data_IF_783602838788
#
_entry.id   IF_783602838788
#
_cell.length_a   1.000
_cell.length_b   1.000
_cell.length_c   1.000
_cell.angle_alpha   90.00
_cell.angle_beta   90.00
_cell.angle_gamma   90.00
#
_symmetry.space_group_name_H-M   'P 1'
#
loop_
_entity.id
_entity.type
_entity.pdbx_description
1 polymer ?
#
# COMPACT_ATOMS: atom_id res chain seq x y z
N UNK A 1 23.28 24.56 21.85
CA UNK A 1 21.28 24.29 21.92
C UNK A 1 21.69 23.63 23.40
N UNK A 2 20.19 24.25 24.34
CA UNK A 2 19.87 23.46 25.31
C UNK A 2 19.49 21.94 24.97
N UNK A 3 19.82 20.55 26.11
CA UNK A 3 19.05 19.58 25.45
C UNK A 3 18.07 19.61 25.47
N UNK A 4 17.21 20.29 26.70
CA UNK A 4 15.81 20.20 26.79
C UNK A 4 14.83 21.31 25.46
N UNK A 5 15.71 21.89 24.77
CA UNK A 5 14.85 22.50 23.77
C UNK A 5 14.87 21.57 22.40
N UNK A 6 16.56 20.92 22.25
CA UNK A 6 16.31 19.72 20.93
C UNK A 6 15.33 18.70 21.64
N UNK A 7 15.27 18.34 22.56
CA UNK A 7 14.58 17.04 22.73
C UNK A 7 12.48 17.27 22.82
N UNK A 8 12.29 18.92 23.60
CA UNK A 8 10.83 18.88 23.16
C UNK A 8 10.82 19.54 21.63
N UNK A 9 11.90 20.03 21.01
CA UNK A 9 11.95 20.09 18.99
C UNK A 9 11.34 18.75 18.66
N UNK A 10 12.25 17.80 18.91
CA UNK A 10 12.12 16.53 18.75
C UNK A 10 10.64 15.51 18.89
N UNK A 11 10.07 15.98 20.23
CA UNK A 11 8.72 15.64 20.10
C UNK A 11 8.05 16.22 19.71
N UNK A 12 8.16 17.56 19.47
CA UNK A 12 6.90 18.18 18.67
C UNK A 12 7.00 17.35 16.66
N UNK A 13 7.93 17.22 16.40
CA UNK A 13 8.83 16.70 15.45
C UNK A 13 7.73 15.46 14.85
N UNK A 14 7.91 14.46 15.95
CA UNK A 14 7.54 13.02 15.97
C UNK A 14 6.04 13.37 15.85
N UNK A 15 4.65 14.37 16.84
CA UNK A 15 3.91 14.25 16.83
C UNK A 15 3.35 14.97 15.60
N UNK A 16 3.97 15.85 14.92
CA UNK A 16 3.60 16.24 13.27
C UNK A 16 3.78 15.53 12.68
N UNK A 17 4.49 14.20 12.48
CA UNK A 17 4.56 13.21 11.40
C UNK A 17 3.52 11.78 11.69
N UNK A 18 3.23 12.01 13.19
CA UNK A 18 2.15 11.32 13.68
C UNK A 18 0.50 11.55 12.98
N UNK A 19 0.75 12.47 13.43
CA UNK A 19 -0.31 13.23 12.87
C UNK A 19 -0.65 13.64 11.21
N UNK A 20 0.34 13.85 10.42
CA UNK A 20 0.18 13.28 9.09
C UNK A 20 0.01 12.07 8.75
N UNK A 21 1.01 10.87 9.30
CA UNK A 21 -0.01 9.55 9.06
C UNK A 21 -1.39 9.59 9.27
N UNK A 22 -1.60 10.22 10.43
CA UNK A 22 -3.13 10.10 10.97
C UNK A 22 -4.55 10.79 9.84
N UNK A 23 -3.83 12.02 9.81
CA UNK A 23 -4.72 12.52 8.25
C UNK A 23 -4.49 11.45 7.17
N UNK A 24 -4.09 11.44 6.86
CA UNK A 24 -3.13 10.34 5.34
C UNK A 24 -4.32 8.99 5.57
N UNK A 25 -4.36 8.79 6.94
CA UNK A 25 -5.09 7.56 6.70
C UNK A 25 -6.67 7.38 7.11
N UNK A 26 -6.79 8.70 7.28
CA UNK A 26 -8.08 9.33 7.47
C UNK A 26 -8.82 9.79 6.04
N UNK A 27 -8.28 10.70 5.46
CA UNK A 27 -8.43 10.70 4.25
C UNK A 27 -9.07 9.67 3.19
N UNK A 28 -7.97 8.61 3.70
CA UNK A 28 -8.19 7.65 2.67
C UNK A 28 -9.04 6.28 3.50
N UNK A 29 -9.59 6.94 4.49
CA UNK A 29 -10.39 5.51 5.55
C UNK A 29 -11.53 5.24 4.88
N UNK A 30 -12.15 5.92 3.72
CA UNK A 30 -13.41 5.73 2.46
C UNK A 30 -12.59 4.99 1.10
N UNK A 31 -11.44 4.92 1.02
CA UNK A 31 -10.49 4.27 -0.38
C UNK A 31 -10.58 2.72 0.00
N UNK A 32 -10.82 2.00 -1.29
CA UNK A 32 -11.36 0.66 -1.40
C UNK A 32 -10.21 0.32 -1.63
N UNK A 33 -9.93 -0.81 -0.82
CA UNK A 33 -8.32 -1.40 -1.08
C UNK A 33 -7.00 -0.86 -0.41
N UNK A 34 -7.52 0.86 0.33
CA UNK A 34 -5.90 1.16 1.12
C UNK A 34 -5.81 0.40 2.26
N UNK A 35 -4.36 1.00 2.73
CA UNK A 35 -3.76 -0.19 4.11
C UNK A 35 -3.55 1.05 4.35
N UNK A 36 -3.79 1.17 5.98
CA UNK A 36 -3.39 1.83 7.03
C UNK A 36 -1.88 2.27 7.38
N UNK A 37 -1.26 3.51 6.89
CA UNK A 37 0.16 3.35 8.02
C UNK A 37 0.17 3.16 9.64
N UNK A 38 0.74 2.21 10.34
CA UNK A 38 1.12 2.44 11.55
C UNK A 38 2.25 2.98 12.38
N UNK A 39 2.62 3.38 12.74
CA UNK A 39 3.53 3.42 13.60
C UNK A 39 3.88 2.82 15.54
N UNK A 40 5.08 3.09 15.85
CA UNK A 40 5.94 2.22 17.03
C UNK A 40 6.56 3.87 17.51
N UNK A 41 6.46 4.06 18.52
CA UNK A 41 7.06 4.94 19.45
C UNK A 41 7.66 4.13 20.85
N UNK A 42 8.91 4.49 20.85
CA UNK A 42 9.07 3.98 21.84
C UNK A 42 10.32 5.06 22.31
N UNK A 43 10.16 5.45 23.54
CA UNK A 43 10.77 6.67 24.82
C UNK A 43 12.86 6.28 24.65
N UNK A 44 13.38 6.27 23.95
CA UNK A 44 14.71 6.09 24.56
C UNK A 44 15.42 6.92 25.61
N UNK A 45 15.65 6.06 26.75
CA UNK A 45 16.49 6.48 27.93
C UNK A 45 17.70 6.40 27.26
N UNK A 46 18.46 7.51 26.86
CA UNK A 46 19.62 7.56 26.91
C UNK A 46 20.08 7.45 27.87
N UNK A 47 20.99 6.31 27.79
CA UNK A 47 22.06 6.04 29.08
C UNK A 47 23.00 6.11 29.21
N UNK A 48 23.41 7.46 28.79
CA UNK A 48 24.64 7.97 29.31
C UNK A 48 24.23 7.79 30.66
N UNK A 49 24.84 7.29 31.58
CA UNK A 49 25.15 7.47 32.80
C UNK A 49 26.62 7.29 32.90
N UNK A 50 27.29 8.62 32.46
CA UNK A 50 28.42 9.22 33.11
C UNK A 50 28.08 8.65 35.01
N UNK A 51 29.00 8.08 35.29
CA UNK A 51 28.84 8.09 37.02
C UNK A 51 28.90 9.40 37.99
N UNK A 52 27.94 9.76 37.87
CA UNK A 52 27.70 11.56 38.64
C UNK A 52 26.45 11.43 39.20
N UNK A 53 25.88 10.80 40.05
CA UNK A 53 25.03 10.25 41.02
C UNK A 53 23.95 11.27 41.39
N UNK A 54 24.36 12.66 41.02
CA UNK A 54 23.46 13.91 41.36
C UNK A 54 23.19 14.51 40.50
N UNK A 55 22.58 14.60 39.50
CA UNK A 55 22.17 14.92 38.50
C UNK A 55 21.46 13.93 36.78
N UNK A 56 20.35 13.47 37.10
CA UNK A 56 20.34 12.36 36.09
C UNK A 56 19.28 13.25 35.17
N UNK A 57 20.10 13.83 34.19
CA UNK A 57 19.50 14.90 33.01
C UNK A 57 18.90 13.82 32.16
N UNK A 58 17.63 13.08 32.30
CA UNK A 58 17.73 12.12 31.26
C UNK A 58 16.74 12.91 30.64
N UNK A 59 17.15 12.88 29.54
CA UNK A 59 16.21 13.29 28.25
C UNK A 59 15.79 12.60 27.24
N UNK A 60 14.46 12.03 27.92
CA UNK A 60 13.37 11.27 27.07
C UNK A 60 13.20 11.70 25.93
N UNK A 61 13.96 11.55 24.77
CA UNK A 61 13.62 11.89 23.29
C UNK A 61 12.27 10.48 22.71
N UNK A 62 11.38 11.11 22.49
CA UNK A 62 9.76 10.51 21.73
C UNK A 62 10.73 9.94 20.43
N UNK A 63 11.21 8.83 19.82
CA UNK A 63 11.45 7.99 18.51
C UNK A 63 10.62 7.41 17.72
N UNK A 64 10.32 7.84 16.78
CA UNK A 64 9.30 6.97 15.82
C UNK A 64 9.99 5.78 15.30
N UNK A 65 10.51 4.44 16.00
CA UNK A 65 11.41 3.50 16.24
C UNK A 65 10.88 2.48 14.62
N UNK A 66 9.20 2.58 14.05
CA UNK A 66 8.86 1.78 13.01
C UNK A 66 7.81 2.71 13.03
N UNK A 67 7.60 2.66 11.21
CA UNK A 67 6.50 2.88 10.69
C UNK A 67 6.26 1.49 9.81
N UNK A 68 5.38 0.81 9.51
CA UNK A 68 4.54 -0.02 8.67
C UNK A 68 3.53 -0.19 8.34
N UNK A 69 3.13 -0.64 7.19
CA UNK A 69 1.68 -0.99 6.31
C UNK A 69 1.05 -1.69 6.81
N UNK A 70 -0.37 -1.40 7.30
CA UNK A 70 -1.13 -2.88 7.62
C UNK A 70 -1.49 -3.25 6.50
N UNK A 71 -1.41 -4.65 6.38
CA UNK A 71 -1.92 -5.80 5.48
C UNK A 71 -3.03 -6.34 5.40
N UNK A 72 -3.03 -6.18 6.44
CA UNK A 72 -4.92 -7.23 7.60
C UNK A 72 -5.65 -6.97 6.12
N UNK A 73 -6.96 -8.09 5.98
CA UNK A 73 -8.26 -8.37 5.33
C UNK A 73 -8.95 -7.47 5.86
N UNK A 74 -9.57 -6.71 5.16
CA UNK A 74 -10.56 -5.62 5.61
C UNK A 74 -11.96 -6.60 5.08
N UNK A 75 -13.02 -5.67 5.29
CA UNK A 75 -14.13 -6.69 4.91
C UNK A 75 -14.79 -5.96 3.27
N UNK A 76 -14.68 -7.56 2.83
CA UNK A 76 -15.51 -7.52 1.50
C UNK A 76 -16.89 -6.73 1.31
N UNK A 77 -16.95 -6.31 0.41
CA UNK A 77 -18.32 -5.59 0.50
C UNK A 77 -18.73 -5.85 -1.44
N UNK A 78 -19.88 -6.35 -1.51
CA UNK A 78 -20.49 -6.83 -3.12
C UNK A 78 -21.32 -5.25 -3.33
N UNK A 79 -20.64 -5.10 -4.46
CA UNK A 79 -21.04 -3.60 -5.27
C UNK A 79 -21.35 -3.31 -6.05
N UNK A 80 -21.67 -4.86 -6.74
CA UNK A 80 -23.30 -5.30 -8.09
C UNK A 80 -22.15 -4.77 -8.88
N UNK A 81 -21.35 -4.34 -9.73
CA UNK A 81 -19.88 -4.08 -10.78
C UNK A 81 -19.59 -4.87 -11.20
N UNK A 82 -19.63 -5.49 -12.54
CA UNK A 82 -18.88 -6.35 -12.70
C UNK A 82 -16.91 -6.01 -13.09
N UNK A 83 -17.06 -4.99 -12.84
CA UNK A 83 -15.60 -4.10 -13.09
C UNK A 83 -14.89 -4.40 -11.59
N UNK A 84 -15.59 -4.21 -10.82
CA UNK A 84 -15.37 -4.15 -9.43
C UNK A 84 -14.50 -5.60 -8.54
N UNK A 85 -13.45 -5.86 -8.36
CA UNK A 85 -12.87 -6.95 -7.75
C UNK A 85 -11.96 -6.65 -6.49
N UNK A 86 -12.40 -7.79 -6.15
CA UNK A 86 -12.15 -7.88 -4.68
C UNK A 86 -10.44 -9.33 -4.30
N UNK A 87 -9.90 -9.12 -3.80
CA UNK A 87 -9.38 -10.13 -3.30
C UNK A 87 -9.56 -10.46 -1.76
N UNK A 88 -9.62 -11.93 -2.00
CA UNK A 88 -9.30 -12.58 -0.30
C UNK A 88 -8.20 -13.53 0.38
N UNK A 89 -7.67 -13.07 1.23
CA UNK A 89 -6.50 -13.42 1.25
C UNK A 89 -5.45 -12.45 0.93
N UNK A 90 -3.83 -13.25 0.69
CA UNK A 90 -2.77 -12.69 0.47
C UNK A 90 -2.99 -12.27 -0.67
N UNK A 91 -2.29 -10.95 -1.42
CA UNK A 91 -2.41 -10.89 -3.15
C UNK A 91 -1.97 -9.27 -3.19
N UNK A 92 -1.94 -9.22 -4.41
CA UNK A 92 -2.43 -7.81 -5.10
C UNK A 92 -2.70 -7.89 -6.47
N UNK A 93 -3.30 -7.37 -6.78
CA UNK A 93 -3.02 -7.07 -8.68
C UNK A 93 -1.91 -6.21 -9.00
N UNK A 94 -1.87 -6.27 -10.13
CA UNK A 94 -0.50 -5.94 -11.31
C UNK A 94 -1.33 -5.39 -11.96
N UNK A 95 -1.06 -4.06 -12.13
CA UNK A 95 -1.29 -2.46 -13.21
C UNK A 95 -0.10 -2.54 -13.87
N UNK A 96 -0.03 -2.06 -14.83
CA UNK A 96 0.70 -1.30 -15.74
C UNK A 96 1.12 -0.10 -15.58
N UNK A 97 2.67 0.77 -14.70
CA UNK A 97 2.21 1.81 -14.44
C UNK A 97 2.84 2.76 -15.10
N UNK A 98 3.42 3.86 -14.96
CA UNK A 98 4.29 4.66 -16.04
C UNK A 98 5.65 4.03 -16.00
N UNK A 99 6.65 3.43 -14.76
CA UNK A 99 7.48 3.14 -14.59
C UNK A 99 7.81 1.84 -13.99
N UNK A 100 6.71 1.08 -14.66
CA UNK A 100 6.72 -0.42 -14.46
C UNK A 100 5.77 -1.05 -14.15
N UNK A 101 5.67 -2.15 -13.28
CA UNK A 101 4.69 -2.47 -13.15
C UNK A 101 4.42 -2.20 -11.23
N UNK A 102 3.18 -1.78 -10.77
CA UNK A 102 2.68 -1.46 -9.65
C UNK A 102 1.48 -2.25 -9.27
N UNK A 103 1.83 -2.35 -7.87
CA UNK A 103 0.73 -3.44 -6.96
C UNK A 103 -0.46 -2.77 -6.33
N UNK A 104 -1.70 -3.03 -6.16
CA UNK A 104 -2.74 -2.78 -5.60
C UNK A 104 -3.37 -3.66 -5.30
N UNK A 105 -4.13 -3.15 -3.99
CA UNK A 105 -5.04 -3.84 -3.25
C UNK A 105 -6.43 -3.38 -4.07
N UNK A 106 -6.65 -2.43 -4.09
CA UNK A 106 -7.67 -1.57 -4.71
C UNK A 106 -8.27 -2.21 -5.72
N UNK A 107 -9.55 -3.41 -6.04
CA UNK A 107 -9.96 -3.42 -6.88
C UNK A 107 -11.37 -2.52 -7.93
N UNK A 108 -11.25 -1.99 -7.51
CA UNK A 108 -11.57 -0.54 -7.90
C UNK A 108 -11.73 -0.31 -9.62
N UNK A 109 -11.75 -0.91 -10.31
CA UNK A 109 -11.48 -0.99 -12.06
C UNK A 109 -12.82 -0.17 -12.65
N UNK A 110 -12.25 0.37 -13.52
CA UNK A 110 -13.11 0.87 -15.07
C UNK A 110 -12.90 0.14 -16.22
N UNK A 111 -13.59 0.38 -17.09
CA UNK A 111 -13.40 -0.07 -18.77
C UNK A 111 -13.18 1.77 -19.14
N UNK A 112 -12.27 1.91 -19.72
CA UNK A 112 -11.55 2.53 -20.92
C UNK A 112 -12.60 2.83 -21.76
N UNK A 113 -12.41 4.38 -22.95
CA UNK A 113 -13.16 3.73 -24.03
C UNK A 113 -12.62 2.64 -24.91
N UNK A 114 -11.74 2.50 -25.25
CA UNK A 114 -11.06 1.11 -26.01
C UNK A 114 -10.94 0.00 -25.30
N UNK A 115 -12.17 -0.42 -24.10
CA UNK A 115 -12.30 -1.52 -23.76
C UNK A 115 -11.24 -1.71 -22.50
N UNK A 116 -10.27 -1.54 -22.53
CA UNK A 116 -9.27 -2.03 -21.21
C UNK A 116 -9.55 -2.09 -19.92
N UNK A 117 -9.16 -2.52 -19.40
CA UNK A 117 -9.75 -2.56 -17.99
C UNK A 117 -8.46 -1.70 -17.04
N UNK A 118 -9.00 -0.41 -16.57
CA UNK A 118 -8.27 0.19 -15.97
C UNK A 118 -8.19 0.68 -14.31
N UNK A 119 -7.52 0.73 -13.35
CA UNK A 119 -7.67 1.19 -12.15
C UNK A 119 -8.29 2.94 -12.34
N UNK A 120 -8.80 3.45 -10.83
CA UNK A 120 -9.00 4.40 -11.02
C UNK A 120 -8.08 5.72 -11.77
N UNK A 121 -6.95 5.51 -11.45
CA UNK A 121 -5.79 6.32 -12.24
C UNK A 121 -5.71 6.25 -13.50
N UNK A 122 -5.93 5.54 -14.39
CA UNK A 122 -6.17 5.04 -15.65
C UNK A 122 -4.88 3.74 -15.87
N UNK A 123 -4.52 2.89 -15.14
CA UNK A 123 -3.61 2.22 -14.77
C UNK A 123 -3.69 0.81 -15.53
N UNK A 124 -3.43 0.22 -16.88
CA UNK A 124 -4.42 -0.94 -17.22
C UNK A 124 -4.12 -1.67 -16.22
N UNK A 125 -4.43 -2.93 -15.97
CA UNK A 125 -4.73 -4.09 -15.74
C UNK A 125 -4.40 -5.13 -16.34
N UNK A 126 -3.38 -5.81 -15.37
CA UNK A 126 -2.38 -6.89 -16.09
C UNK A 126 -2.53 -8.20 -15.96
N UNK A 127 -3.07 -9.60 -17.30
CA UNK A 127 -2.76 -11.06 -17.45
C UNK A 127 -1.29 -11.17 -17.27
N UNK A 128 -1.64 -11.97 -16.67
CA UNK A 128 -0.45 -13.58 -16.67
C UNK A 128 0.41 -13.36 -18.28
N UNK A 129 0.94 -12.95 -18.07
CA UNK A 129 2.25 -12.65 -19.48
C UNK A 129 2.11 -11.09 -19.22
N UNK A 130 1.61 -10.17 -18.80
CA UNK A 130 2.03 -8.67 -18.64
C UNK A 130 1.45 -7.88 -19.69
N UNK A 131 0.48 -8.68 -20.02
CA UNK A 131 -0.70 -7.90 -21.11
C UNK A 131 -1.74 -6.97 -20.77
N UNK A 132 -2.09 -5.54 -20.91
CA UNK A 132 -3.64 -5.06 -20.64
C UNK A 132 -4.70 -5.95 -21.00
N UNK A 133 -5.82 -6.32 -19.89
CA UNK A 133 -6.71 -6.87 -20.47
C UNK A 133 -7.34 -5.91 -21.12
N UNK A 134 -8.02 -6.69 -22.09
CA UNK A 134 -8.96 -5.92 -23.33
C UNK A 134 -9.80 -6.36 -23.59
N UNK A 135 -11.28 -5.80 -23.32
CA UNK A 135 -12.41 -6.84 -23.75
C UNK A 135 -13.12 -5.74 -24.92
N UNK A 136 -14.01 -6.57 -26.03
CA UNK A 136 -15.15 -5.86 -26.30
C UNK A 136 -16.60 -5.58 -25.70
N UNK A 137 -16.86 -6.39 -24.77
CA UNK A 137 -17.73 -5.86 -23.74
C UNK A 137 -17.63 -5.74 -22.42
N UNK A 138 -18.09 -4.71 -22.02
CA UNK A 138 -18.20 -4.98 -20.22
C UNK A 138 -19.25 -5.96 -19.51
N UNK A 139 -20.41 -5.81 -20.07
CA UNK A 139 -21.56 -6.90 -19.85
C UNK A 139 -21.28 -7.98 -19.62
N UNK A 140 -20.65 -8.56 -20.43
CA UNK A 140 -20.22 -10.03 -20.33
C UNK A 140 -19.38 -10.88 -19.45
N UNK A 141 -18.49 -10.14 -18.77
CA UNK A 141 -17.06 -9.95 -18.58
C UNK A 141 -17.36 -11.23 -17.06
N UNK A 142 -16.93 -12.18 -16.88
CA UNK A 142 -16.92 -12.65 -15.18
C UNK A 142 -15.50 -13.02 -15.07
N UNK A 143 -15.23 -12.85 -13.65
CA UNK A 143 -14.00 -13.23 -13.50
C UNK A 143 -13.83 -14.87 -12.20
N UNK A 144 -13.63 -15.87 -12.31
CA UNK A 144 -13.62 -16.77 -11.77
C UNK A 144 -12.45 -16.88 -10.18
N UNK A 145 -13.04 -17.55 -9.01
CA UNK A 145 -12.10 -17.65 -7.93
C UNK A 145 -10.62 -17.83 -8.07
N UNK A 146 -10.55 -18.11 -8.95
CA UNK A 146 -9.09 -18.28 -9.91
C UNK A 146 -8.22 -17.20 -10.00
N UNK A 147 -9.29 -15.95 -10.27
CA UNK A 147 -8.63 -15.27 -11.26
C UNK A 147 -8.68 -15.22 -12.52
N UNK A 148 -9.18 -16.51 -13.67
CA UNK A 148 -9.96 -16.27 -14.68
C UNK A 148 -10.93 -15.71 -14.95
N UNK A 149 -10.34 -15.30 -16.51
CA UNK A 149 -11.13 -14.10 -17.01
C UNK A 149 -12.11 -14.99 -18.52
N UNK A 150 -13.27 -14.74 -18.05
CA UNK A 150 -14.45 -15.07 -19.12
C UNK A 150 -14.91 -14.24 -19.97
N UNK A 151 -15.26 -14.55 -21.00
CA UNK A 151 -16.12 -12.85 -21.62
C UNK A 151 -17.17 -13.97 -22.68
N UNK A 152 -18.10 -13.72 -22.68
CA UNK A 152 -19.02 -14.67 -23.08
C UNK A 152 -19.03 -16.39 -22.85
N UNK A 153 -18.87 -16.96 -21.89
CA UNK A 153 -17.96 -17.86 -21.82
C UNK A 153 -16.85 -18.55 -21.93
N UNK A 154 -16.20 -17.40 -23.35
CA UNK A 154 -14.74 -17.69 -23.56
C UNK A 154 -13.76 -17.36 -22.25
N UNK A 155 -12.73 -18.49 -22.28
CA UNK A 155 -11.50 -17.67 -21.19
C UNK A 155 -10.68 -16.89 -22.50
N UNK A 156 -10.60 -15.64 -21.79
CA UNK A 156 -9.76 -14.44 -22.60
C UNK A 156 -8.58 -14.42 -21.87
N UNK A 157 -8.66 -14.73 -20.53
CA UNK A 157 -6.85 -14.77 -20.32
C UNK A 157 -6.88 -14.87 -18.54
N UNK A 158 -5.92 -14.78 -17.94
CA UNK A 158 -5.88 -14.90 -16.01
C UNK A 158 -5.69 -13.67 -15.76
N UNK A 159 -5.58 -12.98 -14.97
CA UNK A 159 -5.12 -11.99 -13.90
C UNK A 159 -4.13 -11.98 -13.30
N UNK A 160 -2.86 -11.40 -13.67
CA UNK A 160 -1.85 -11.09 -12.73
C UNK A 160 -1.97 -11.05 -11.59
N UNK A 161 -1.81 -12.09 -10.74
CA UNK A 161 -2.05 -11.65 -9.17
C UNK A 161 -0.54 -11.88 -8.33
N UNK A 162 0.29 -10.85 -7.58
CA UNK A 162 1.72 -10.92 -6.94
C UNK A 162 1.49 -11.32 -5.15
N UNK A 163 1.98 -11.89 -5.32
CA UNK A 163 2.19 -12.60 -3.35
C UNK A 163 3.69 -12.23 -3.18
N UNK A 164 3.76 -11.65 -2.28
CA UNK A 164 5.22 -11.41 -1.51
C UNK A 164 5.11 -12.30 -0.04
N UNK A 165 6.57 -12.44 -0.13
CA UNK A 165 6.27 -13.12 1.33
C UNK A 165 6.53 -12.29 1.98
N UNK A 166 7.07 -11.02 1.48
CA UNK A 166 7.65 -9.95 3.09
C UNK A 166 7.02 -8.93 2.24
N UNK A 167 5.54 -8.19 2.54
CA UNK A 167 4.82 -7.26 1.84
C UNK A 167 5.18 -5.58 2.46
N UNK A 168 5.90 -5.90 3.69
CA UNK A 168 6.62 -4.57 4.05
C UNK A 168 8.19 -4.18 3.21
N UNK A 169 8.34 -4.52 2.12
CA UNK A 169 9.53 -5.09 1.01
C UNK A 169 8.65 -3.85 0.14
N UNK A 170 7.25 -3.90 0.20
CA UNK A 170 7.06 -2.95 -1.07
C UNK A 170 6.95 -1.40 -0.60
N UNK A 171 7.51 -0.80 -1.26
CA UNK A 171 7.67 0.91 -1.54
C UNK A 171 6.37 1.24 -2.08
N UNK A 172 5.70 2.34 -1.29
CA UNK A 172 4.53 2.84 -1.81
C UNK A 172 4.96 3.73 -2.40
N UNK A 173 4.39 3.88 -3.52
CA UNK A 173 4.19 4.80 -4.51
C UNK A 173 3.50 6.12 -4.47
N UNK A 174 2.27 5.96 -4.52
CA UNK A 174 1.24 6.70 -4.77
C UNK A 174 -0.53 6.19 -4.47
N UNK A 175 -0.65 6.61 -3.79
CA UNK A 175 -2.02 6.54 -3.08
C UNK A 175 -2.60 4.81 -2.84
N UNK A 176 -3.27 4.14 -3.61
CA UNK A 176 -3.45 2.55 -3.46
C UNK A 176 -2.23 1.84 -3.56
N UNK A 177 -1.10 2.11 -4.52
CA UNK A 177 0.22 1.96 -5.24
C UNK A 177 1.58 1.45 -4.19
N UNK A 178 1.46 0.21 -5.00
CA UNK A 178 3.15 -0.39 -4.40
C UNK A 178 3.88 -0.46 -5.39
N UNK A 179 5.56 -0.79 -5.11
CA UNK A 179 6.10 -0.99 -6.33
C UNK A 179 7.62 -1.80 -5.19
N UNK A 180 7.64 -2.51 -5.91
CA UNK A 180 9.18 -3.59 -5.55
C UNK A 180 9.95 -2.49 -5.61
N UNK A 181 10.78 -2.48 -5.07
CA UNK A 181 12.16 -1.76 -4.90
C UNK A 181 12.78 -2.43 -6.19
N UNK A 182 13.89 -1.42 -6.82
CA UNK A 182 14.50 -2.07 -7.62
C UNK A 182 15.75 -2.69 -7.26
N UNK A 183 15.99 -3.89 -7.10
CA UNK A 183 17.49 -4.19 -6.55
C UNK A 183 18.44 -3.72 -7.76
N UNK A 184 19.18 -3.00 -7.12
CA UNK A 184 20.51 -2.53 -7.85
C UNK A 184 21.46 -4.06 -8.28
N UNK A 185 21.48 -5.13 -8.93
CA UNK A 185 22.21 -5.91 -9.05
C UNK A 185 23.71 -4.94 -8.82
N UNK A 186 24.06 -5.26 -8.02
CA UNK A 186 25.85 -4.65 -7.83
C UNK A 186 26.50 -6.02 -8.59
N UNK A 187 27.17 -5.20 -10.09
CA UNK A 187 27.79 -6.22 -10.93
C UNK A 187 29.11 -6.67 -9.81
#
# INVERSE_FOLDING_TARGET
MDPLTAAAAAGLQASMDSFDMLANNLANASTAGFKADREFHSTYLAAEATEDELNPSVGESPQVQKQWTDFAQGTLVNTGSPSDLALSGTGFFAVNGPNGTLYTRSGNFHFSPQGTLVSADGYPVRLAGGQPLQTQSASSLQVGTDGQILQDGDAIGQLELASFADPSQLTRTAGTYSRMPIHRRIR
#
